data_IF_739007858934
#
_entry.id   IF_739007858934
#
_cell.length_a   1.000
_cell.length_b   1.000
_cell.length_c   1.000
_cell.angle_alpha   90.00
_cell.angle_beta   90.00
_cell.angle_gamma   90.00
#
_symmetry.space_group_name_H-M   'P 1'
#
loop_
_entity.id
_entity.type
_entity.pdbx_description
1 polymer ?
#
# COMPACT_ATOMS: atom_id res chain seq x y z
N UNK A 1 -16.17 -3.47 -7.06
CA UNK A 1 -14.99 -3.13 -8.12
C UNK A 1 -15.09 -1.31 -8.91
N UNK A 2 -14.55 -0.58 -8.75
CA UNK A 2 -14.66 0.77 -8.51
C UNK A 2 -14.10 0.88 -10.42
N UNK A 3 -14.96 2.20 -11.12
CA UNK A 3 -14.38 2.33 -12.07
C UNK A 3 -13.09 2.91 -12.49
N UNK A 4 -12.82 2.06 -13.02
CA UNK A 4 -11.19 2.37 -13.68
C UNK A 4 -11.05 3.97 -14.06
N UNK A 5 -10.24 4.88 -13.63
CA UNK A 5 -10.25 6.19 -13.58
C UNK A 5 -9.73 6.69 -15.50
N UNK A 6 -10.73 7.56 -16.05
CA UNK A 6 -10.67 7.62 -17.15
C UNK A 6 -8.98 8.16 -17.82
N UNK A 7 -8.19 9.11 -17.11
CA UNK A 7 -7.51 9.63 -17.07
C UNK A 7 -6.22 8.46 -16.67
N UNK A 8 -5.04 8.28 -16.95
CA UNK A 8 -3.83 7.34 -16.46
C UNK A 8 -3.14 8.55 -15.86
N UNK A 9 -2.38 7.86 -15.15
CA UNK A 9 -1.31 8.95 -14.05
C UNK A 9 -0.46 9.51 -14.89
N UNK A 10 0.70 8.85 -16.37
CA UNK A 10 1.45 9.41 -17.50
C UNK A 10 0.66 10.38 -18.10
N UNK A 11 -0.81 10.14 -18.15
CA UNK A 11 -0.98 11.32 -18.82
C UNK A 11 -1.71 12.40 -18.08
N UNK A 12 -1.96 12.40 -16.74
CA UNK A 12 -2.34 13.52 -15.84
C UNK A 12 -0.94 14.44 -15.65
N UNK A 13 0.17 13.49 -15.72
CA UNK A 13 1.88 14.14 -15.28
C UNK A 13 1.96 14.98 -16.72
N UNK A 14 1.92 14.32 -17.56
CA UNK A 14 2.36 15.12 -18.86
C UNK A 14 1.33 16.41 -19.34
N UNK A 15 0.30 16.26 -18.96
CA UNK A 15 -0.35 17.77 -18.83
C UNK A 15 -0.50 18.96 -17.89
N UNK A 16 -0.29 18.43 -16.59
CA UNK A 16 0.48 18.69 -15.48
C UNK A 16 2.02 19.74 -15.28
N UNK A 17 2.85 18.94 -16.53
CA UNK A 17 4.09 19.47 -16.39
C UNK A 17 4.31 20.48 -17.48
N UNK A 18 3.22 20.54 -18.82
CA UNK A 18 3.18 21.33 -19.57
C UNK A 18 2.55 22.38 -19.37
N UNK A 19 1.85 22.40 -18.20
CA UNK A 19 1.16 23.72 -17.95
C UNK A 19 1.90 24.48 -16.85
N UNK A 20 3.09 23.69 -15.87
CA UNK A 20 4.28 24.04 -14.96
C UNK A 20 5.14 24.73 -16.06
N UNK A 21 5.31 24.64 -17.45
CA UNK A 21 6.22 24.78 -17.60
C UNK A 21 5.72 26.05 -18.86
N UNK A 22 4.48 26.84 -19.04
CA UNK A 22 3.78 27.70 -19.48
C UNK A 22 3.49 27.35 -21.22
N UNK A 23 3.99 26.01 -21.41
CA UNK A 23 3.80 25.94 -22.54
C UNK A 23 2.29 25.47 -23.31
N UNK A 24 1.60 25.57 -22.02
CA UNK A 24 -0.23 25.45 -22.39
C UNK A 24 -0.88 26.31 -21.07
N UNK A 25 -2.02 26.64 -21.10
CA UNK A 25 -2.43 27.52 -20.09
C UNK A 25 -3.51 26.45 -19.54
N UNK A 26 -3.93 26.78 -18.11
CA UNK A 26 -5.42 25.47 -17.99
C UNK A 26 -6.23 25.17 -18.69
N UNK A 27 -6.47 26.44 -19.11
CA UNK A 27 -8.02 26.74 -19.44
C UNK A 27 -7.59 25.70 -21.24
N UNK A 28 -6.75 26.03 -21.54
CA UNK A 28 -6.20 25.27 -23.10
C UNK A 28 -5.72 23.71 -23.11
N UNK A 29 -5.12 23.42 -21.56
CA UNK A 29 -5.15 22.00 -21.41
C UNK A 29 -6.88 20.72 -21.07
N UNK A 30 -7.61 21.91 -19.80
CA UNK A 30 -9.18 21.67 -20.11
C UNK A 30 -9.80 21.13 -21.61
N UNK A 31 -9.81 22.27 -22.42
CA UNK A 31 -10.63 22.04 -23.95
C UNK A 31 -10.24 21.27 -24.48
N UNK A 32 -8.75 21.01 -24.48
CA UNK A 32 -7.83 19.85 -25.74
C UNK A 32 -8.20 18.73 -24.80
N UNK A 33 -8.32 18.62 -23.54
CA UNK A 33 -7.94 17.00 -22.83
C UNK A 33 -9.63 16.57 -22.37
N UNK A 34 -10.51 17.57 -22.63
CA UNK A 34 -11.98 17.65 -22.68
C UNK A 34 -12.41 17.15 -20.71
N UNK A 35 -12.12 18.13 -20.14
CA UNK A 35 -11.83 18.23 -18.72
C UNK A 35 -12.28 19.08 -17.94
N UNK A 36 -12.60 19.13 -16.89
CA UNK A 36 -12.84 20.77 -16.45
C UNK A 36 -11.36 21.60 -16.11
N UNK A 37 -11.31 22.69 -15.94
CA UNK A 37 -10.29 23.51 -15.72
C UNK A 37 -9.80 23.08 -14.01
N UNK A 38 -11.23 23.28 -13.21
CA UNK A 38 -10.93 22.97 -12.18
C UNK A 38 -10.01 21.51 -11.72
N UNK A 39 -10.35 20.18 -12.76
CA UNK A 39 -9.43 19.27 -12.67
C UNK A 39 -8.11 19.17 -13.10
N UNK A 40 -7.55 20.06 -14.25
CA UNK A 40 -6.51 20.52 -14.30
C UNK A 40 -5.55 21.02 -12.84
N UNK A 41 -6.43 21.78 -12.51
CA UNK A 41 -6.21 22.75 -11.25
C UNK A 41 -5.44 22.09 -10.00
N UNK A 42 -6.78 21.30 -9.86
CA UNK A 42 -6.43 19.65 -8.49
C UNK A 42 -5.17 19.18 -8.86
N UNK A 43 -5.60 18.53 -10.13
CA UNK A 43 -3.68 17.69 -10.52
C UNK A 43 -2.58 18.55 -10.51
N UNK A 44 -2.66 19.74 -10.90
CA UNK A 44 -1.34 20.76 -10.31
C UNK A 44 -1.20 20.74 -8.93
N UNK A 45 -2.20 20.83 -8.58
CA UNK A 45 -1.74 20.98 -6.67
C UNK A 45 -1.58 19.74 -6.00
N UNK A 46 -1.65 18.67 -6.42
CA UNK A 46 -2.07 17.21 -6.27
C UNK A 46 -0.07 17.07 -6.44
N UNK A 47 0.09 17.37 -7.88
CA UNK A 47 1.23 17.27 -8.27
C UNK A 47 2.70 17.70 -6.95
N UNK A 48 2.43 19.07 -7.27
CA UNK A 48 3.16 20.10 -6.51
C UNK A 48 3.10 19.60 -5.13
N UNK A 49 2.05 19.19 -4.12
CA UNK A 49 1.72 18.83 -3.12
C UNK A 49 3.23 17.42 -2.69
N UNK A 50 2.54 16.12 -3.56
CA UNK A 50 3.67 15.31 -4.15
C UNK A 50 5.05 15.21 -4.03
N UNK A 51 5.31 16.41 -4.72
CA UNK A 51 6.74 16.84 -4.61
C UNK A 51 7.35 17.78 -3.67
N UNK A 52 6.76 18.41 -2.87
CA UNK A 52 7.33 18.58 -2.08
C UNK A 52 7.27 17.60 -0.70
N UNK A 53 6.40 16.84 -0.68
CA UNK A 53 6.31 15.92 0.21
C UNK A 53 7.53 15.13 0.27
N UNK A 54 7.90 14.77 -0.65
CA UNK A 54 8.83 13.90 -1.34
C UNK A 54 10.27 14.41 -0.87
N UNK A 55 10.39 15.69 -0.95
CA UNK A 55 11.42 16.82 -0.95
C UNK A 55 11.86 16.95 0.28
N UNK A 56 10.90 17.17 1.45
CA UNK A 56 10.85 17.10 2.74
C UNK A 56 11.15 15.60 3.68
N UNK A 57 10.83 14.49 3.09
CA UNK A 57 11.20 13.34 3.85
C UNK A 57 12.03 12.68 3.09
N UNK A 58 12.83 13.15 2.06
CA UNK A 58 13.98 12.48 1.05
C UNK A 58 13.56 11.26 0.93
N UNK A 59 14.71 10.45 0.02
CA UNK A 59 14.31 9.24 -1.03
C UNK A 59 13.63 8.14 0.36
N UNK A 60 12.63 7.83 -0.34
CA UNK A 60 11.68 6.52 0.64
C UNK A 60 12.24 6.69 1.74
N UNK A 61 11.66 6.77 2.86
CA UNK A 61 11.15 6.33 4.07
C UNK A 61 10.24 5.52 3.56
N UNK A 62 9.93 4.47 4.01
CA UNK A 62 8.83 3.24 3.96
C UNK A 62 7.39 4.47 4.38
N UNK A 63 6.10 4.18 3.71
CA UNK A 63 5.36 5.50 4.19
C UNK A 63 4.71 4.66 5.36
N UNK A 64 4.18 5.80 5.97
CA UNK A 64 3.89 5.24 7.47
C UNK A 64 2.80 4.00 7.60
N UNK A 65 2.11 3.94 6.32
CA UNK A 65 1.50 2.91 6.23
C UNK A 65 2.32 1.80 6.38
N UNK A 66 3.35 1.63 5.60
CA UNK A 66 4.19 0.15 5.04
C UNK A 66 5.10 -0.20 6.31
N UNK A 67 5.49 0.98 7.55
CA UNK A 67 5.94 0.54 8.77
C UNK A 67 5.44 -0.03 9.07
N UNK A 68 3.74 0.85 9.46
CA UNK A 68 2.83 -0.10 10.27
C UNK A 68 2.15 -1.41 9.90
N UNK A 69 2.66 -2.01 8.75
CA UNK A 69 2.29 -2.99 8.13
C UNK A 69 3.59 -4.37 8.15
N UNK A 70 4.96 -3.94 8.66
CA UNK A 70 5.96 -4.64 8.96
C UNK A 70 5.92 -4.75 10.07
N UNK A 71 5.29 -3.76 11.11
CA UNK A 71 5.12 -4.09 12.44
C UNK A 71 4.29 -5.04 12.54
N UNK A 72 2.99 -5.08 12.24
CA UNK A 72 1.99 -5.75 12.20
C UNK A 72 2.48 -7.35 12.06
N UNK A 73 2.91 -7.51 10.62
CA UNK A 73 3.65 -8.59 9.86
C UNK A 73 4.75 -9.36 11.14
N UNK A 74 5.57 -8.76 11.56
CA UNK A 74 6.29 -9.21 12.86
C UNK A 74 5.55 -9.82 14.12
N UNK A 75 4.28 -8.82 14.88
CA UNK A 75 3.74 -9.34 15.90
C UNK A 75 2.86 -10.47 15.56
N UNK A 76 2.27 -10.49 14.08
CA UNK A 76 1.50 -11.65 13.63
C UNK A 76 2.44 -13.33 13.46
N UNK A 77 3.76 -12.83 13.36
CA UNK A 77 5.08 -14.14 13.14
C UNK A 77 5.26 -14.56 13.92
N UNK A 78 5.63 -13.48 15.29
CA UNK A 78 5.48 -13.95 17.37
C UNK A 78 4.75 -14.82 17.52
N UNK A 79 3.46 -14.13 16.96
CA UNK A 79 1.76 -14.70 17.49
C UNK A 79 1.71 -16.20 17.05
N UNK A 80 2.08 -16.68 15.99
CA UNK A 80 1.93 -17.58 14.67
C UNK A 80 3.31 -18.57 15.66
N UNK A 81 4.57 -18.06 15.90
CA UNK A 81 5.25 -18.87 16.17
C UNK A 81 5.38 -19.89 17.76
N UNK A 82 4.38 -18.62 18.22
CA UNK A 82 4.05 -19.31 19.83
C UNK A 82 3.16 -20.32 19.83
N UNK A 83 1.85 -20.29 19.32
CA UNK A 83 1.01 -20.80 19.15
C UNK A 83 1.62 -22.60 18.16
N UNK A 84 2.54 -22.62 17.15
CA UNK A 84 2.75 -23.54 16.95
C UNK A 84 3.83 -24.69 18.06
N UNK A 85 4.63 -23.48 18.19
CA UNK A 85 5.22 -24.02 19.92
C UNK A 85 4.10 -25.06 20.69
N UNK A 86 3.46 -24.49 21.30
CA UNK A 86 1.62 -24.77 22.15
C UNK A 86 0.89 -26.18 21.30
N UNK A 87 1.42 -26.26 20.06
CA UNK A 87 0.75 -27.01 19.52
C UNK A 87 1.76 -28.32 19.42
N UNK A 88 2.74 -28.23 19.42
CA UNK A 88 3.91 -29.13 19.45
C UNK A 88 3.68 -29.93 20.67
N UNK A 89 4.02 -28.74 21.53
CA UNK A 89 3.95 -29.59 23.11
C UNK A 89 2.34 -30.33 23.51
N UNK A 90 1.35 -29.87 23.22
CA UNK A 90 0.53 -30.45 23.24
C UNK A 90 0.15 -31.68 22.56
N UNK A 91 0.50 -31.83 21.26
CA UNK A 91 0.61 -33.38 20.17
C UNK A 91 1.43 -34.44 20.89
N UNK A 92 2.96 -33.46 21.35
CA UNK A 92 3.52 -34.66 22.41
C UNK A 92 3.14 -35.21 23.68
N UNK A 93 2.53 -34.19 24.12
CA UNK A 93 1.99 -34.65 25.62
C UNK A 93 0.70 -35.99 25.35
N UNK A 94 -0.19 -35.42 24.29
CA UNK A 94 -1.25 -36.47 24.21
C UNK A 94 -0.74 -37.36 23.83
N UNK A 95 0.59 -37.66 22.59
CA UNK A 95 0.86 -39.04 22.51
C UNK A 95 1.94 -40.13 23.44
N UNK A 96 2.31 -39.13 24.56
CA UNK A 96 2.76 -39.20 25.73
C UNK A 96 1.85 -40.35 26.74
N UNK A 97 0.36 -39.95 26.47
CA UNK A 97 -0.97 -40.70 27.20
C UNK A 97 -1.18 -41.27 26.79
N UNK A 98 -1.35 -41.70 25.52
CA UNK A 98 -1.28 -43.10 25.06
C UNK A 98 -0.57 -43.83 25.35
N UNK A 99 -0.26 -44.65 27.07
CA UNK A 99 0.50 -45.24 26.88
C UNK A 99 0.16 -46.97 26.36
N UNK A 100 1.51 -47.69 26.16
CA UNK A 100 1.31 -49.31 24.89
C UNK A 100 -0.16 -50.04 25.42
N UNK A 101 -1.17 -50.04 24.20
CA UNK A 101 -1.79 -50.54 24.34
C UNK A 101 -2.12 -51.46 24.95
N UNK A 102 -2.87 -51.96 26.08
CA UNK A 102 -2.68 -53.74 26.49
C UNK A 102 -4.16 -53.81 25.03
N UNK A 103 -3.60 -54.71 24.09
CA UNK A 103 -4.30 -55.71 23.72
C UNK A 103 -4.40 -56.91 24.78
N UNK A 104 -5.81 -56.98 24.69
CA UNK A 104 -6.09 -58.07 25.69
C UNK A 104 -6.30 -59.28 24.70
N UNK A 105 -5.36 -60.36 25.89
CA UNK A 105 -5.46 -61.77 25.29
C UNK A 105 -6.74 -62.78 25.03
#
# INVERSE_FOLDING_TARGET
MGRPPKFSPETKTRIVLAVLAGEVSVAEAARKEKVSEQSIGRWRAEFLEAGRSAMATGRSRPSTREEQLEAQIEDLTQALGEAAVELRVWKKSAEGRLGPSRTSR
#
